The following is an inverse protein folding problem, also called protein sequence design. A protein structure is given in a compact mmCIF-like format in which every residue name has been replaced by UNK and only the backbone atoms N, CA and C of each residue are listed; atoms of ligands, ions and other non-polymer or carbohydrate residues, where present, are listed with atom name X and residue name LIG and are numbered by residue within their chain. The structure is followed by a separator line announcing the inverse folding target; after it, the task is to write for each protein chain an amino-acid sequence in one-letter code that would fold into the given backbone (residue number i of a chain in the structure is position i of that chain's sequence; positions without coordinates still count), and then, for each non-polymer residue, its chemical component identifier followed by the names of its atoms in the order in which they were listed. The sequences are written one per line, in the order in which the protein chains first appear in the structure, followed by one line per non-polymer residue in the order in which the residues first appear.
data_IF_195320225978
#
_entry.id   IF_195320225978
#
_cell.length_a   1.000
_cell.length_b   1.000
_cell.length_c   1.000
_cell.angle_alpha   90.00
_cell.angle_beta   90.00
_cell.angle_gamma   90.00
#
_symmetry.space_group_name_H-M   'P 1'
#
loop_
_entity.id
_entity.type
_entity.pdbx_description
1 polymer ?
#
# COMPACT_ATOMS: atom_id res chain seq x y z
N UNK A 1 -7.80 21.07 -32.98
CA UNK A 1 -7.85 21.15 -31.80
C UNK A 1 -7.49 19.95 -31.37
N UNK A 2 -6.25 19.73 -30.60
CA UNK A 2 -5.33 18.61 -30.05
C UNK A 2 -6.24 18.27 -28.17
N UNK A 3 -7.03 16.88 -28.44
CA UNK A 3 -7.37 16.66 -26.70
C UNK A 3 -5.81 16.75 -26.33
N UNK A 4 -5.74 17.36 -25.14
CA UNK A 4 -4.97 17.27 -24.36
C UNK A 4 -5.05 16.26 -23.08
N UNK A 5 -4.91 14.90 -23.35
CA UNK A 5 -5.28 14.24 -22.45
C UNK A 5 -4.89 14.34 -20.99
N UNK A 6 -6.27 14.14 -20.21
CA UNK A 6 -6.11 14.55 -18.73
C UNK A 6 -5.60 13.43 -17.80
N UNK A 7 -4.73 12.45 -18.64
CA UNK A 7 -3.94 11.14 -17.92
C UNK A 7 -2.44 11.62 -17.29
N UNK A 8 -2.35 12.48 -17.49
CA UNK A 8 -0.87 13.08 -16.99
C UNK A 8 -0.90 13.84 -15.87
N UNK A 9 -2.31 14.55 -15.44
CA UNK A 9 -2.30 15.34 -13.84
C UNK A 9 -1.86 14.10 -12.61
N UNK A 10 -2.00 12.92 -12.87
CA UNK A 10 -1.92 11.57 -11.76
C UNK A 10 0.10 11.62 -11.53
N UNK A 11 0.31 12.29 -12.77
CA UNK A 11 1.99 12.10 -12.24
C UNK A 11 2.18 13.20 -11.62
N UNK A 12 1.80 14.01 -11.97
CA UNK A 12 2.68 15.48 -10.95
C UNK A 12 2.32 15.54 -9.07
N UNK A 13 1.80 14.42 -8.69
CA UNK A 13 1.75 14.06 -7.41
C UNK A 13 3.12 13.27 -7.10
N UNK A 14 4.03 13.80 -6.14
CA UNK A 14 5.43 13.37 -5.35
C UNK A 14 6.49 14.12 -6.76
N UNK A 15 6.45 14.75 -7.24
CA UNK A 15 7.31 15.06 -8.42
C UNK A 15 8.62 15.88 -7.50
N UNK A 16 9.80 15.49 -7.32
CA UNK A 16 10.98 16.46 -6.53
C UNK A 16 11.59 17.35 -7.76
N UNK A 17 11.62 17.10 -8.86
CA UNK A 17 11.96 17.82 -10.22
C UNK A 17 12.08 17.80 -10.96
N UNK A 18 11.47 19.22 -11.74
CA UNK A 18 10.73 19.12 -13.42
C UNK A 18 10.97 20.54 -13.71
N UNK A 19 11.14 20.35 -15.26
CA UNK A 19 11.37 21.47 -16.25
C UNK A 19 10.33 22.41 -16.42
N UNK A 20 9.61 23.60 -15.68
CA UNK A 20 8.62 24.12 -15.68
C UNK A 20 8.11 25.00 -17.01
N UNK A 21 9.07 24.72 -18.19
CA UNK A 21 8.90 25.21 -19.09
C UNK A 21 8.26 23.59 -20.39
N UNK A 22 9.16 22.51 -20.47
CA UNK A 22 8.31 21.14 -20.87
C UNK A 22 7.76 20.38 -20.18
N UNK A 23 7.51 20.29 -18.87
CA UNK A 23 7.05 19.43 -18.25
C UNK A 23 7.64 18.14 -17.93
N UNK A 24 9.29 18.16 -18.12
CA UNK A 24 9.84 17.16 -18.17
C UNK A 24 10.34 17.00 -16.67
N UNK A 25 9.98 15.34 -16.14
CA UNK A 25 10.10 14.63 -14.47
C UNK A 25 11.84 14.44 -14.66
N UNK A 26 12.55 14.67 -13.76
CA UNK A 26 13.80 14.47 -13.81
C UNK A 26 13.70 13.29 -12.22
N UNK A 27 14.22 11.94 -12.91
CA UNK A 27 13.36 11.05 -11.45
C UNK A 27 15.17 10.30 -11.35
N UNK A 28 15.71 10.84 -10.47
CA UNK A 28 17.02 9.72 -10.32
C UNK A 28 17.00 8.61 -9.83
N UNK A 29 17.66 7.49 -10.86
CA UNK A 29 17.59 5.60 -10.56
C UNK A 29 18.43 5.92 -9.37
N UNK A 30 18.08 5.34 -8.10
CA UNK A 30 18.43 4.76 -7.15
C UNK A 30 18.85 3.46 -7.75
N UNK A 31 20.34 3.28 -6.84
CA UNK A 31 20.94 2.06 -7.45
C UNK A 31 20.44 0.99 -6.30
N UNK A 32 19.63 1.06 -5.50
CA UNK A 32 19.06 0.64 -4.64
C UNK A 32 17.48 -0.01 -4.77
N UNK A 33 16.83 -1.22 -4.47
CA UNK A 33 15.17 -1.05 -4.35
C UNK A 33 14.89 0.10 -3.59
N UNK A 34 13.51 0.18 -4.05
CA UNK A 34 12.64 1.19 -2.58
C UNK A 34 12.32 -0.24 -1.85
N UNK A 35 12.64 0.57 0.08
CA UNK A 35 11.65 -0.32 0.89
C UNK A 35 10.74 -0.98 0.89
N UNK A 36 9.75 -0.23 0.00
CA UNK A 36 8.35 -0.89 -0.10
C UNK A 36 8.63 -2.36 -1.37
N UNK A 37 9.72 -2.24 -1.97
CA UNK A 37 9.87 -3.32 -2.61
C UNK A 37 10.11 -4.97 -1.82
N UNK A 38 11.22 -4.80 -1.21
CA UNK A 38 11.95 -5.13 0.10
C UNK A 38 11.16 -5.91 0.75
N UNK A 39 9.96 -5.17 1.44
CA UNK A 39 8.82 -5.24 2.12
C UNK A 39 7.60 -6.62 1.75
N UNK A 40 7.31 -6.08 0.53
CA UNK A 40 6.43 -6.88 -0.67
C UNK A 40 7.01 -7.99 -1.12
N UNK A 41 8.69 -8.04 -1.19
CA UNK A 41 8.94 -9.27 -1.56
C UNK A 41 9.06 -10.38 -0.20
N UNK A 42 9.99 -9.93 0.69
CA UNK A 42 9.24 -10.84 1.88
C UNK A 42 8.38 -10.99 2.66
N UNK A 43 7.56 -10.54 2.33
CA UNK A 43 6.16 -10.81 2.83
C UNK A 43 5.40 -11.80 2.16
N UNK A 44 5.48 -12.07 0.70
CA UNK A 44 5.40 -12.95 -0.50
C UNK A 44 6.73 -14.06 -0.07
N UNK A 45 7.82 -14.12 0.31
CA UNK A 45 8.20 -14.96 0.68
C UNK A 45 7.65 -16.32 2.03
N UNK A 46 7.40 -15.13 2.70
CA UNK A 46 6.77 -15.84 4.18
C UNK A 46 5.07 -16.97 3.77
N UNK A 47 4.08 -15.34 3.02
CA UNK A 47 3.34 -16.29 2.27
C UNK A 47 3.19 -17.61 1.54
N UNK A 48 4.02 -17.70 0.98
CA UNK A 48 4.50 -19.08 0.47
C UNK A 48 4.26 -20.69 1.44
N UNK A 49 4.92 -20.43 2.55
CA UNK A 49 4.63 -20.93 3.47
C UNK A 49 3.81 -21.39 4.34
N UNK A 50 3.23 -19.82 4.68
CA UNK A 50 2.53 -19.64 5.49
C UNK A 50 0.87 -19.13 5.13
N UNK A 51 -0.44 -20.29 4.86
CA UNK A 51 -1.08 -19.69 4.16
C UNK A 51 -1.77 -18.90 4.75
N UNK A 52 -2.29 -18.58 6.21
CA UNK A 52 -2.29 -18.10 6.80
C UNK A 52 -2.03 -16.62 6.57
N UNK A 53 -1.03 -16.29 6.10
CA UNK A 53 -0.90 -14.48 6.13
C UNK A 53 -1.59 -14.31 5.45
N UNK A 54 -2.46 -13.01 5.39
CA UNK A 54 -3.14 -12.15 4.69
C UNK A 54 -3.17 -10.96 4.63
N UNK A 55 -3.04 -9.80 3.52
CA UNK A 55 -2.21 -8.52 3.73
C UNK A 55 -3.57 -7.42 3.14
N UNK A 56 -3.79 -6.56 3.56
CA UNK A 56 -4.73 -5.30 3.63
C UNK A 56 -4.15 -3.96 3.74
N UNK A 57 -4.65 -3.23 2.92
CA UNK A 57 -4.16 -1.95 2.38
C UNK A 57 -5.62 -0.91 2.52
N UNK A 58 -5.94 0.22 2.46
CA UNK A 58 -6.63 1.32 2.19
C UNK A 58 -6.58 2.48 1.20
N UNK A 59 -6.60 1.76 -0.27
CA UNK A 59 -6.73 2.30 -1.70
C UNK A 59 -5.12 2.86 -1.86
N UNK A 60 -4.28 2.32 -1.31
CA UNK A 60 -2.30 2.55 -1.27
C UNK A 60 -2.01 1.39 -1.77
N UNK A 61 -2.41 -0.07 -2.39
CA UNK A 61 -1.66 -1.26 -2.67
C UNK A 61 -0.20 -0.80 -3.90
N UNK A 62 -0.30 0.49 -4.49
CA UNK A 62 1.13 0.67 -5.15
C UNK A 62 2.04 1.36 -4.37
N UNK A 63 1.82 2.02 -3.35
CA UNK A 63 2.47 2.93 -2.35
C UNK A 63 2.82 1.97 -1.19
N UNK A 64 2.25 1.12 -0.78
CA UNK A 64 2.85 0.01 0.24
C UNK A 64 3.43 -1.25 -0.53
N UNK A 65 3.35 -1.22 -1.92
CA UNK A 65 4.26 -2.91 -2.57
C UNK A 65 2.84 -3.59 -2.34
N UNK A 66 1.92 -3.64 -2.07
CA UNK A 66 1.03 -4.68 -1.43
C UNK A 66 0.04 -5.00 -2.83
N UNK A 67 0.67 -4.00 -3.94
CA UNK A 67 0.09 -4.53 -5.41
C UNK A 67 0.61 -5.88 -5.82
N UNK A 68 1.71 -6.35 -5.42
CA UNK A 68 2.94 -7.21 -5.97
C UNK A 68 2.50 -8.81 -4.97
N UNK A 69 1.53 -8.34 -3.82
CA UNK A 69 1.47 -9.76 -3.23
C UNK A 69 -0.12 -10.02 -3.81
N UNK A 70 -0.81 -8.68 -4.12
CA UNK A 70 -2.22 -9.30 -4.70
C UNK A 70 -2.23 -9.91 -6.43
N UNK A 71 -1.18 -9.72 -6.98
CA UNK A 71 -0.78 -10.37 -8.50
C UNK A 71 -0.35 -11.64 -8.07
N UNK A 72 0.30 -12.36 -6.97
CA UNK A 72 0.48 -13.65 -6.49
C UNK A 72 -0.65 -14.54 -5.58
N UNK A 73 -1.19 -13.44 -4.72
CA UNK A 73 -2.07 -14.19 -3.83
C UNK A 73 -3.30 -12.81 -3.43
N UNK A 74 -4.07 -13.08 -5.01
CA UNK A 74 -5.41 -12.31 -5.32
C UNK A 74 -6.30 -12.65 -4.09
N UNK A 75 -6.72 -13.66 -3.31
CA UNK A 75 -7.62 -14.31 -2.49
C UNK A 75 -7.07 -13.99 -1.32
N UNK A 76 -5.79 -13.70 -0.70
CA UNK A 76 -5.76 -13.12 0.57
C UNK A 76 -4.86 -11.53 0.34
N UNK A 77 -5.82 -10.81 -0.55
CA UNK A 77 -5.01 -9.36 -0.68
C UNK A 77 -6.43 -8.32 -0.18
N UNK A 78 -6.85 -7.52 0.46
CA UNK A 78 -7.70 -6.92 0.69
C UNK A 78 -7.60 -5.30 0.17
N UNK A 79 -8.03 -4.90 -0.49
CA UNK A 79 -8.52 -2.96 -0.56
C UNK A 79 -9.79 -2.66 -0.02
N UNK A 80 -9.54 -2.09 1.29
CA UNK A 80 -10.71 -1.40 2.11
C UNK A 80 -11.16 -0.15 1.08
N UNK A 81 -10.51 0.20 0.33
CA UNK A 81 -10.67 1.67 0.00
C UNK A 81 -10.01 2.89 1.12
N UNK A 82 -10.55 4.08 0.87
CA UNK A 82 -9.87 4.96 1.73
C UNK A 82 -10.82 4.78 3.42
N UNK A 83 -10.29 3.60 3.78
CA UNK A 83 -11.04 3.45 5.07
C UNK A 83 -10.45 2.98 6.29
N UNK A 84 -9.16 3.45 6.62
CA UNK A 84 -8.09 3.12 7.57
C UNK A 84 -8.46 2.57 8.86
N UNK A 85 -9.94 3.15 9.24
CA UNK A 85 -10.50 2.68 10.58
C UNK A 85 -10.79 1.30 10.33
N UNK A 86 -11.39 1.04 9.19
CA UNK A 86 -11.98 -0.54 8.65
C UNK A 86 -11.18 -1.26 8.76
N UNK A 87 -9.77 -1.02 8.19
CA UNK A 87 -8.53 -1.67 7.46
C UNK A 87 -8.06 -1.97 8.82
N UNK A 88 -7.61 -1.31 10.14
CA UNK A 88 -7.42 -1.67 11.59
C UNK A 88 -8.31 -2.69 12.13
N UNK A 89 -9.49 -2.51 12.01
CA UNK A 89 -11.22 -3.19 12.62
C UNK A 89 -10.98 -4.41 11.66
N UNK A 90 -11.13 -4.73 10.62
CA UNK A 90 -10.61 -5.94 9.80
C UNK A 90 -9.64 -6.61 9.97
N UNK A 91 -8.39 -6.51 10.14
CA UNK A 91 -7.33 -6.78 10.60
C UNK A 91 -7.43 -7.53 11.87
N UNK A 92 -8.31 -6.84 12.91
CA UNK A 92 -8.74 -7.52 14.70
C UNK A 92 -9.22 -8.93 14.31
N UNK A 93 -9.91 -8.62 13.21
CA UNK A 93 -11.60 -9.69 13.03
C UNK A 93 -10.58 -11.09 12.53
N UNK A 94 -10.05 -10.44 11.35
CA UNK A 94 -9.10 -11.58 10.97
C UNK A 94 -7.89 -12.32 11.43
N UNK A 95 -7.52 -11.64 12.80
CA UNK A 95 -6.43 -12.13 13.76
C UNK A 95 -7.82 -13.11 14.75
N UNK A 96 -8.50 -12.77 14.99
CA UNK A 96 -9.30 -13.90 16.57
C UNK A 96 -9.98 -14.78 15.43
N UNK A 97 -9.84 -15.25 14.27
CA UNK A 97 -10.44 -16.39 13.28
C UNK A 97 -9.03 -16.81 12.87
N UNK A 98 -7.43 -16.37 13.44
CA UNK A 98 -6.33 -17.55 13.43
C UNK A 98 -5.81 -17.20 12.04
N UNK A 99 -5.93 -15.91 11.35
CA UNK A 99 -5.06 -15.54 10.47
C UNK A 99 -4.04 -14.54 10.79
N UNK A 100 -2.73 -14.25 10.06
CA UNK A 100 -2.05 -13.32 10.24
C UNK A 100 -2.20 -11.98 9.23
N UNK A 101 -2.93 -11.10 9.23
CA UNK A 101 -3.15 -9.92 8.83
C UNK A 101 -1.87 -8.87 8.87
N UNK A 102 -1.72 -8.77 7.63
CA UNK A 102 -0.76 -7.82 7.79
C UNK A 102 -1.03 -6.14 6.90
N UNK A 103 -1.86 -5.22 7.68
CA UNK A 103 -2.26 -3.95 7.21
C UNK A 103 -0.94 -3.11 7.25
N UNK A 104 -0.95 -3.06 6.06
CA UNK A 104 -0.22 -1.94 5.14
C UNK A 104 -0.46 -0.56 4.98
N UNK A 105 -0.34 0.67 5.91
CA UNK A 105 -0.78 1.94 6.14
C UNK A 105 0.52 2.70 6.23
N UNK A 106 0.31 3.79 5.65
CA UNK A 106 0.94 5.06 5.43
C UNK A 106 0.68 5.51 7.04
N UNK A 107 2.06 6.21 7.47
CA UNK A 107 1.71 6.14 9.21
C UNK A 107 1.28 7.70 9.09
N UNK A 108 1.10 9.06 8.09
CA UNK A 108 0.39 9.95 8.23
C UNK A 108 -1.12 9.64 7.69
N UNK A 109 -1.47 8.64 7.36
CA UNK A 109 -2.91 8.08 7.26
C UNK A 109 -3.43 7.18 7.98
N UNK A 110 -2.44 6.68 8.71
CA UNK A 110 -3.17 5.78 10.21
C UNK A 110 -3.51 6.53 11.54
N UNK A 111 -3.62 7.95 11.22
CA UNK A 111 -3.89 9.19 12.36
C UNK A 111 -5.54 8.65 12.56
N UNK A 112 -6.09 8.51 11.41
CA UNK A 112 -7.48 8.33 11.00
C UNK A 112 -7.90 6.90 12.09
N UNK A 113 -6.59 5.86 11.68
CA UNK A 113 -7.28 4.93 12.86
C UNK A 113 -6.56 4.69 14.19
N UNK A 114 -6.47 5.51 14.92
CA UNK A 114 -5.43 5.91 15.99
C UNK A 114 -6.54 4.78 16.92
N UNK A 115 -8.16 5.01 17.18
CA UNK A 115 -8.51 4.72 17.84
C UNK A 115 -8.73 3.01 18.12
N UNK A 116 -9.10 2.24 17.24
CA UNK A 116 -8.91 1.17 16.70
C UNK A 116 -7.34 0.05 16.86
N UNK A 117 -6.11 1.09 16.88
CA UNK A 117 -4.78 0.84 17.40
C UNK A 117 -5.03 0.39 18.50
N UNK A 118 -5.82 1.63 19.21
CA UNK A 118 -5.49 1.71 20.58
C UNK A 118 -6.56 0.50 21.31
N UNK A 119 -7.53 0.48 21.16
CA UNK A 119 -8.36 -1.15 21.27
C UNK A 119 -7.98 -1.84 21.14
N UNK A 120 -6.75 -2.88 20.09
CA UNK A 120 -6.43 -4.24 20.13
C UNK A 120 -5.14 -4.01 20.75
N UNK A 121 -4.58 -3.01 21.45
CA UNK A 121 -3.41 -3.40 22.98
C UNK A 121 -4.21 -4.60 23.61
N UNK A 122 -5.01 -5.35 23.58
CA UNK A 122 -4.71 -6.56 24.86
C UNK A 122 -4.65 -7.88 24.91
#
# INVERSE_FOLDING_TARGET
MKHNNFSNSLFLSGVVKFDPKSGQQFKSKSPTLPYTRYFAESLIGEAKVDDKIVAIHAAMGGGTGLNYFQKRFPDRCFDVGIAEQHAVTFAAGLATEGLKPFCAIYSSFLQRGYDQVLMQKK
#
